data_IF_403494965358
#
_entry.id   IF_403494965358
#
_cell.length_a   1.000
_cell.length_b   1.000
_cell.length_c   1.000
_cell.angle_alpha   90.00
_cell.angle_beta   90.00
_cell.angle_gamma   90.00
#
_symmetry.space_group_name_H-M   'P 1'
#
loop_
_entity.id
_entity.type
_entity.pdbx_description
1 polymer ?
#
# COMPACT_ATOMS: atom_id res chain seq x y z
N UNK A 1 20.23 -11.48 -11.29
CA UNK A 1 20.81 -12.07 -11.14
C UNK A 1 20.43 -12.87 -9.87
N UNK A 2 19.90 -13.97 -9.40
CA UNK A 2 19.47 -14.84 -8.42
C UNK A 2 19.75 -15.16 -7.37
N UNK A 3 21.30 -14.79 -7.26
CA UNK A 3 21.98 -14.51 -5.87
C UNK A 3 21.94 -13.81 -5.15
N UNK A 4 21.35 -12.63 -5.53
CA UNK A 4 21.31 -11.34 -4.56
C UNK A 4 19.88 -11.26 -4.08
N UNK A 5 19.30 -12.02 -3.10
CA UNK A 5 18.19 -12.27 -2.57
C UNK A 5 18.18 -12.69 -1.27
N UNK A 6 17.27 -12.10 -0.13
CA UNK A 6 17.53 -12.82 1.17
C UNK A 6 15.69 -13.21 1.61
N UNK A 7 15.27 -13.50 2.14
CA UNK A 7 14.20 -13.89 2.84
C UNK A 7 14.01 -13.33 4.38
N UNK A 8 12.90 -12.76 4.74
CA UNK A 8 13.33 -12.35 6.05
C UNK A 8 11.83 -12.29 6.57
N UNK A 9 11.47 -13.82 7.56
CA UNK A 9 10.31 -13.63 8.52
C UNK A 9 10.43 -12.13 9.21
N UNK A 10 9.19 -11.58 9.29
CA UNK A 10 8.91 -9.75 9.83
C UNK A 10 7.30 -9.75 9.96
N UNK A 11 7.05 -9.54 11.65
CA UNK A 11 5.72 -8.54 11.49
C UNK A 11 5.96 -7.06 11.43
N UNK A 12 5.19 -6.74 10.24
CA UNK A 12 5.48 -5.24 10.04
C UNK A 12 4.79 -4.07 11.06
N UNK A 13 3.61 -5.15 11.78
CA UNK A 13 3.06 -4.21 13.23
C UNK A 13 3.95 -4.38 13.88
N UNK A 14 5.15 -4.57 14.30
CA UNK A 14 6.64 -4.68 14.90
C UNK A 14 7.42 -3.07 14.34
N UNK A 15 7.41 -2.34 15.18
CA UNK A 15 8.91 -1.16 15.12
C UNK A 15 10.25 -2.05 14.48
N UNK A 16 10.56 -2.83 15.70
CA UNK A 16 11.50 -3.55 15.79
C UNK A 16 11.71 -4.39 14.72
N UNK A 17 10.93 -5.41 14.55
CA UNK A 17 10.92 -6.10 12.71
C UNK A 17 11.38 -5.62 12.06
N UNK A 18 10.38 -4.40 11.65
CA UNK A 18 11.17 -3.36 10.60
C UNK A 18 12.54 -2.98 10.70
N UNK A 19 12.61 -2.74 11.54
CA UNK A 19 14.14 -1.95 11.93
C UNK A 19 15.46 -3.57 11.90
N UNK A 20 15.08 -4.23 12.31
CA UNK A 20 16.21 -5.55 11.81
C UNK A 20 15.87 -6.19 10.43
N UNK A 21 14.46 -5.83 9.72
CA UNK A 21 14.71 -6.24 8.39
C UNK A 21 15.58 -5.44 7.78
N UNK A 22 15.83 -4.27 8.17
CA UNK A 22 16.82 -2.42 7.05
C UNK A 22 17.90 -2.93 7.91
N UNK A 23 18.11 -3.49 8.87
CA UNK A 23 19.51 -3.65 9.04
C UNK A 23 20.44 -4.68 8.47
N UNK A 24 19.53 -6.16 8.69
CA UNK A 24 19.79 -6.91 7.78
C UNK A 24 20.13 -6.84 6.10
N UNK A 25 19.26 -5.96 5.65
CA UNK A 25 19.34 -5.41 4.25
C UNK A 25 20.95 -5.11 3.84
N UNK A 26 20.96 -3.80 5.06
CA UNK A 26 21.91 -3.01 4.60
C UNK A 26 22.92 -4.19 4.89
N UNK A 27 23.16 -4.52 6.08
CA UNK A 27 24.50 -5.44 6.27
C UNK A 27 25.05 -6.42 5.41
N UNK A 28 23.69 -7.24 4.02
CA UNK A 28 24.30 -7.68 3.20
C UNK A 28 24.37 -7.04 1.78
N UNK A 29 23.98 -6.10 1.52
CA UNK A 29 23.75 -5.41 0.17
C UNK A 29 24.38 -3.80 -0.22
N UNK A 30 24.51 -3.07 1.63
CA UNK A 30 24.68 -1.64 1.22
C UNK A 30 23.09 -1.23 1.70
N UNK A 31 23.25 -0.14 1.76
CA UNK A 31 22.42 0.94 1.75
C UNK A 31 21.41 1.02 1.44
N UNK A 32 20.02 0.68 1.71
CA UNK A 32 18.93 0.96 1.24
C UNK A 32 18.04 1.41 0.34
N UNK A 33 18.18 1.42 -1.23
CA UNK A 33 17.86 2.62 -2.04
C UNK A 33 16.30 3.06 -2.47
N UNK A 34 15.67 1.39 -2.07
CA UNK A 34 13.97 1.19 -2.66
C UNK A 34 13.65 0.92 -1.50
N UNK A 35 12.31 1.39 -0.84
CA UNK A 35 11.63 0.38 0.45
C UNK A 35 10.53 0.37 -0.33
N UNK A 36 9.89 -0.73 -0.63
CA UNK A 36 8.39 -1.14 -0.84
C UNK A 36 7.25 -1.76 0.22
N UNK A 37 6.45 -0.86 0.86
CA UNK A 37 5.76 -0.75 1.73
C UNK A 37 4.48 -1.84 1.25
N UNK A 38 4.60 -2.86 1.05
CA UNK A 38 3.48 -3.24 0.48
C UNK A 38 2.28 -4.47 1.46
N UNK A 39 3.21 -5.01 2.76
CA UNK A 39 2.13 -5.67 3.26
C UNK A 39 0.28 -4.99 3.81
N UNK A 40 -0.50 -5.56 4.17
CA UNK A 40 -1.72 -5.32 3.91
C UNK A 40 -2.58 -6.27 4.16
N UNK A 41 -3.60 -6.07 5.02
CA UNK A 41 -5.23 -7.09 5.51
C UNK A 41 -6.33 -6.41 5.36
N UNK A 42 -7.32 -6.63 4.69
CA UNK A 42 -8.47 -6.12 4.51
C UNK A 42 -9.12 -5.83 6.09
N UNK A 43 -9.19 -6.49 6.83
CA UNK A 43 -9.83 -6.30 8.49
C UNK A 43 -11.03 -7.53 7.70
N UNK A 44 -11.69 -7.48 9.47
CA UNK A 44 -13.22 -8.27 9.58
C UNK A 44 -14.64 -6.87 8.90
N UNK A 45 -15.65 -7.42 8.30
CA UNK A 45 -16.59 -6.57 7.48
C UNK A 45 -17.20 -5.58 8.23
N UNK A 46 -17.70 -4.43 7.94
CA UNK A 46 -18.77 -3.56 8.33
C UNK A 46 -18.03 -2.47 9.77
N UNK A 47 -18.64 -2.42 10.31
CA UNK A 47 -18.66 -0.91 11.32
C UNK A 47 -18.66 -1.48 12.46
N UNK A 48 -19.30 -2.58 13.24
CA UNK A 48 -19.28 -3.07 14.56
C UNK A 48 -18.55 -4.17 14.93
N UNK A 49 -16.60 -3.93 14.37
CA UNK A 49 -15.45 -4.31 14.35
C UNK A 49 -15.44 -4.20 16.14
N UNK A 50 -14.50 -4.90 16.88
CA UNK A 50 -13.42 -4.70 17.87
C UNK A 50 -12.54 -4.05 17.31
N UNK A 51 -12.48 -3.50 18.83
CA UNK A 51 -11.19 -1.79 18.42
C UNK A 51 -9.87 -2.91 18.29
N UNK A 52 -9.88 -3.96 18.74
CA UNK A 52 -8.47 -5.12 18.37
C UNK A 52 -8.33 -4.74 16.98
N UNK A 53 -9.69 -5.32 16.08
CA UNK A 53 -9.57 -5.45 14.89
C UNK A 53 -8.97 -3.96 14.22
N UNK A 54 -9.61 -2.92 14.61
CA UNK A 54 -9.39 -1.66 14.01
C UNK A 54 -7.95 -1.16 14.27
N UNK A 55 -7.41 -1.39 15.84
CA UNK A 55 -5.90 -2.01 15.75
C UNK A 55 -4.73 -2.48 15.41
N UNK A 56 -5.30 -3.26 14.54
CA UNK A 56 -4.45 -4.70 13.57
C UNK A 56 -4.31 -4.26 12.20
N UNK A 57 -5.45 -3.43 11.47
CA UNK A 57 -5.12 -2.93 10.25
C UNK A 57 -4.94 -1.75 10.56
N UNK A 58 -4.97 -1.05 11.46
CA UNK A 58 -4.17 0.68 11.30
C UNK A 58 -2.77 0.08 11.34
N UNK A 59 -2.20 -0.75 12.34
CA UNK A 59 -0.86 -1.17 12.63
C UNK A 59 -0.07 -1.96 11.20
N UNK A 60 -0.63 -2.51 10.33
CA UNK A 60 -0.45 -3.28 8.86
C UNK A 60 -0.66 -1.68 8.05
N UNK A 61 -2.10 -1.81 7.76
CA UNK A 61 -1.84 -0.88 6.63
C UNK A 61 -1.41 0.26 6.65
N UNK A 62 -1.01 1.22 7.96
CA UNK A 62 -1.02 2.63 7.91
C UNK A 62 0.74 2.57 8.63
N UNK A 63 0.09 2.28 10.12
CA UNK A 63 1.24 2.24 10.97
C UNK A 63 2.65 1.99 10.31
N UNK A 64 2.92 0.40 9.63
CA UNK A 64 4.43 0.08 9.41
C UNK A 64 4.35 1.14 8.50
N UNK A 65 3.95 1.44 7.58
CA UNK A 65 4.67 2.56 6.68
C UNK A 65 5.12 3.71 7.04
N UNK A 66 4.55 4.23 8.19
CA UNK A 66 4.94 5.56 9.05
C UNK A 66 6.16 4.97 10.05
N UNK A 67 6.26 3.48 10.47
CA UNK A 67 7.70 3.27 10.89
C UNK A 67 8.84 3.12 10.27
N UNK A 68 8.68 2.52 8.89
CA UNK A 68 9.61 2.18 7.81
C UNK A 68 10.00 3.67 7.62
N UNK A 69 9.13 4.96 6.97
CA UNK A 69 9.94 6.05 6.72
C UNK A 69 10.36 6.41 7.96
N UNK A 70 9.84 6.55 9.42
CA UNK A 70 10.92 6.70 10.44
C UNK A 70 12.15 6.09 10.38
N UNK A 71 12.18 5.62 10.07
CA UNK A 71 13.69 4.25 9.95
C UNK A 71 14.82 5.19 8.94
N UNK A 72 13.98 4.96 7.96
CA UNK A 72 14.67 5.33 6.48
C UNK A 72 15.21 6.74 5.92
N UNK A 73 13.62 7.75 5.57
CA UNK A 73 13.82 8.81 5.65
C UNK A 73 14.65 9.83 5.90
N UNK A 74 15.41 9.48 7.27
CA UNK A 74 16.23 10.72 7.63
C UNK A 74 17.61 10.15 7.36
N UNK A 75 17.74 9.20 6.92
CA UNK A 75 19.31 8.26 5.56
C UNK A 75 19.23 9.09 4.80
N UNK A 76 18.09 8.91 4.01
CA UNK A 76 18.01 8.94 2.45
C UNK A 76 17.96 10.63 2.50
N UNK A 77 17.20 11.67 3.24
CA UNK A 77 17.74 12.80 3.42
C UNK A 77 18.86 13.32 3.68
N UNK A 78 19.77 12.83 4.15
CA UNK A 78 21.25 13.01 4.69
C UNK A 78 22.00 12.78 3.32
N UNK A 79 21.44 11.64 2.72
CA UNK A 79 22.49 11.38 1.48
C UNK A 79 22.02 11.81 0.36
N UNK A 80 20.85 12.23 0.24
CA UNK A 80 20.36 13.17 -0.82
C UNK A 80 19.14 11.98 -2.15
N UNK A 81 18.93 10.75 -1.12
CA UNK A 81 18.85 9.42 -2.25
C UNK A 81 18.00 9.33 -1.79
N UNK A 82 16.48 8.56 -2.03
CA UNK A 82 16.02 6.97 -1.54
C UNK A 82 14.67 7.43 -1.93
N UNK A 83 14.01 6.08 -2.33
CA UNK A 83 12.92 5.96 -2.77
C UNK A 83 11.71 5.21 -2.05
N UNK A 84 10.69 5.78 -1.68
CA UNK A 84 9.42 4.89 -0.81
C UNK A 84 8.40 4.68 -1.56
N UNK A 85 7.68 3.54 -1.99
CA UNK A 85 6.90 2.58 -2.00
C UNK A 85 5.64 2.21 -1.70
N UNK A 86 4.80 2.89 -1.63
CA UNK A 86 3.08 2.61 -0.65
C UNK A 86 2.73 2.03 -1.20
N UNK A 87 2.04 0.57 -0.98
CA UNK A 87 0.69 0.01 -1.58
C UNK A 87 -0.51 0.76 -0.68
N UNK A 88 -1.05 1.77 -1.55
CA UNK A 88 -2.68 2.04 -1.12
C UNK A 88 -3.61 1.09 -1.55
N UNK A 89 -4.90 1.58 -2.75
CA UNK A 89 -5.71 0.86 -3.48
C UNK A 89 -6.55 2.08 -3.63
N UNK A 90 -6.93 1.04 -4.68
CA UNK A 90 -8.16 2.26 -5.16
C UNK A 90 -9.25 2.77 -4.05
N UNK A 91 -9.39 1.71 -2.85
CA UNK A 91 -10.51 2.39 -2.04
C UNK A 91 -9.67 3.53 -1.48
N UNK A 92 -8.34 3.69 -1.43
CA UNK A 92 -7.90 5.14 -0.68
C UNK A 92 -8.18 6.19 -1.12
N UNK A 93 -8.89 6.00 -2.69
CA UNK A 93 -9.32 7.19 -3.30
C UNK A 93 -10.93 7.54 -3.80
N UNK A 94 -11.19 6.27 -3.56
CA UNK A 94 -13.05 5.95 -4.08
C UNK A 94 -13.88 5.37 -2.65
N UNK A 95 -13.51 4.83 -1.99
CA UNK A 95 -13.56 3.79 -0.74
C UNK A 95 -13.92 2.27 -1.76
N UNK A 96 -14.00 1.79 -0.03
CA UNK A 96 -14.56 -0.11 -0.68
C UNK A 96 -15.88 -0.25 0.59
N UNK A 97 -16.97 -0.27 -0.23
CA UNK A 97 -18.39 -1.14 0.04
C UNK A 97 -17.79 -2.36 0.73
N UNK A 98 -18.53 -2.23 2.27
CA UNK A 98 -18.19 -3.29 3.13
C UNK A 98 -16.93 -3.38 4.01
N UNK A 99 -15.91 -2.48 4.16
CA UNK A 99 -15.02 -2.57 4.92
C UNK A 99 -14.63 -1.06 5.49
N UNK A 100 -15.30 -0.77 6.21
CA UNK A 100 -14.91 0.32 6.66
C UNK A 100 -12.98 0.44 7.33
N UNK A 101 -12.68 -0.50 8.01
CA UNK A 101 -10.94 -0.41 8.64
C UNK A 101 -10.40 0.09 7.31
N UNK A 102 -10.76 -0.98 6.26
CA UNK A 102 -10.00 -1.25 5.22
C UNK A 102 -10.26 -0.06 4.36
N UNK A 103 -10.97 0.74 4.10
CA UNK A 103 -11.50 2.38 3.24
C UNK A 103 -10.36 3.05 4.08
N UNK A 104 -10.27 3.46 5.67
CA UNK A 104 -9.96 4.49 6.41
C UNK A 104 -8.64 4.23 5.91
N UNK A 105 -8.22 3.00 6.62
CA UNK A 105 -6.90 2.75 6.66
C UNK A 105 -5.90 2.71 4.84
N UNK A 106 -6.52 2.54 3.98
CA UNK A 106 -6.03 2.88 2.70
C UNK A 106 -6.47 4.88 2.24
N UNK A 107 -6.94 5.28 2.68
CA UNK A 107 -7.15 6.41 2.21
C UNK A 107 -6.02 7.34 3.36
N UNK A 108 -5.73 6.95 4.30
CA UNK A 108 -4.69 7.10 5.26
C UNK A 108 -3.17 6.70 4.85
N UNK A 109 -3.15 5.72 4.21
CA UNK A 109 -2.00 5.32 3.73
C UNK A 109 -1.45 5.99 2.11
N UNK A 110 -2.35 6.48 1.49
CA UNK A 110 -2.26 7.42 0.26
C UNK A 110 -2.26 8.70 1.02
N UNK A 111 -2.65 9.06 1.70
CA UNK A 111 -2.34 10.91 2.40
C UNK A 111 -1.14 10.63 2.99
N UNK A 112 -0.70 9.78 3.66
CA UNK A 112 0.88 9.80 4.53
C UNK A 112 1.78 9.42 3.02
N UNK A 113 1.72 8.82 2.13
CA UNK A 113 2.33 9.16 0.73
C UNK A 113 2.21 10.29 0.35
N UNK A 114 1.31 11.04 0.17
CA UNK A 114 1.11 12.47 -0.36
C UNK A 114 2.48 13.19 0.15
N UNK A 115 1.77 13.07 1.80
CA UNK A 115 2.50 14.03 2.80
C UNK A 115 4.02 13.77 2.71
N UNK A 116 4.50 12.29 2.65
CA UNK A 116 6.08 12.24 2.37
C UNK A 116 6.44 12.89 0.94
N UNK A 117 6.31 12.65 -0.27
CA UNK A 117 5.88 12.78 -1.20
C UNK A 117 6.38 14.73 -1.24
N UNK A 118 5.70 15.49 -0.83
CA UNK A 118 5.44 16.77 -0.88
C UNK A 118 6.20 17.69 0.19
N UNK A 119 7.11 16.81 1.62
CA UNK A 119 7.46 17.27 2.51
C UNK A 119 8.86 17.06 2.12
N UNK A 120 9.30 15.70 1.08
CA UNK A 120 10.34 15.44 1.08
C UNK A 120 11.63 15.61 -0.18
N UNK A 121 10.28 15.70 -1.29
CA UNK A 121 10.71 15.47 -2.58
C UNK A 121 12.03 16.13 -2.87
N UNK A 122 12.00 17.57 -2.49
CA UNK A 122 12.73 18.28 -2.60
C UNK A 122 14.15 18.41 -1.83
N UNK A 123 14.27 16.98 -1.02
CA UNK A 123 15.46 16.74 -0.24
C UNK A 123 15.60 14.77 -0.92
N UNK A 124 15.44 15.10 -1.84
CA UNK A 124 16.03 13.76 -2.81
C UNK A 124 15.09 12.38 -2.75
N UNK A 125 14.00 12.48 -2.04
CA UNK A 125 12.99 11.47 -1.28
C UNK A 125 12.33 11.27 -2.39
N UNK A 126 11.96 10.08 -3.50
CA UNK A 126 11.11 9.89 -4.24
C UNK A 126 9.90 9.05 -3.52
N UNK A 127 8.73 9.39 -4.13
CA UNK A 127 7.37 8.50 -3.58
C UNK A 127 6.96 8.45 -4.30
N UNK A 128 6.21 6.85 -5.19
CA UNK A 128 5.22 6.69 -4.98
C UNK A 128 4.09 6.02 -4.49
N UNK A 129 2.67 5.76 -4.73
CA UNK A 129 1.53 5.61 -4.28
C UNK A 129 0.84 4.17 -5.22
N UNK A 130 0.92 3.35 -5.04
CA UNK A 130 -0.06 2.31 -5.64
C UNK A 130 -1.41 2.15 -5.58
N UNK A 131 -2.21 2.59 -6.28
CA UNK A 131 -3.24 2.15 -5.97
C UNK A 131 -4.70 1.25 -7.03
N UNK A 132 -4.42 -0.02 -6.87
CA UNK A 132 -5.00 -0.98 -7.79
C UNK A 132 -6.40 -1.45 -7.21
N UNK A 133 -6.97 -1.56 -8.33
CA UNK A 133 -7.97 -1.94 -7.54
C UNK A 133 -8.05 -3.65 -7.73
N UNK A 134 -9.44 -4.46 -8.80
CA UNK A 134 -9.11 -6.11 -8.34
C UNK A 134 -7.86 -6.33 -8.79
N UNK A 135 -6.88 -6.92 -7.79
CA UNK A 135 -5.69 -7.98 -8.20
C UNK A 135 -5.94 -9.54 -7.94
N UNK A 136 -5.86 -10.43 -8.84
CA UNK A 136 -5.97 -12.19 -8.48
C UNK A 136 -5.25 -12.47 -7.44
N UNK A 137 -5.75 -12.33 -6.44
CA UNK A 137 -4.77 -12.57 -4.81
C UNK A 137 -5.63 -13.30 -3.86
N UNK A 138 -5.11 -13.58 -3.15
CA UNK A 138 -6.28 -14.22 -1.92
C UNK A 138 -6.59 -13.37 -1.14
N UNK A 139 -5.87 -12.03 -1.13
CA UNK A 139 -6.75 -10.43 -0.77
C UNK A 139 -8.32 -10.29 -1.18
N UNK A 140 -7.79 -10.33 -2.48
CA UNK A 140 -9.18 -10.10 -3.55
C UNK A 140 -10.67 -10.64 -2.80
N UNK A 141 -10.48 -11.81 -2.62
CA UNK A 141 -11.52 -13.05 -2.38
C UNK A 141 -11.51 -13.52 -0.61
N UNK A 142 -11.03 -13.00 0.10
CA UNK A 142 -11.10 -13.25 1.99
C UNK A 142 -12.22 -12.56 1.75
N UNK A 143 -13.06 -11.32 1.47
CA UNK A 143 -14.80 -11.25 2.00
C UNK A 143 -15.46 -12.35 1.31
N UNK A 144 -15.39 -13.02 0.08
CA UNK A 144 -15.92 -14.24 -0.37
C UNK A 144 -16.16 -15.39 0.49
N UNK A 145 -15.21 -15.73 0.86
CA UNK A 145 -14.88 -16.61 1.96
C UNK A 145 -15.24 -16.19 3.55
N UNK A 146 -16.29 -15.52 3.42
CA UNK A 146 -16.40 -14.71 4.87
C UNK A 146 -17.74 -15.09 5.02
N UNK A 147 -18.56 -15.37 5.85
CA UNK A 147 -19.79 -15.90 5.90
C UNK A 147 -20.55 -14.51 6.73
N UNK A 148 -20.39 -13.46 5.76
CA UNK A 148 -21.18 -12.18 5.65
C UNK A 148 -21.85 -11.88 4.55
N UNK A 149 -22.95 -11.28 4.19
CA UNK A 149 -23.52 -10.59 3.06
C UNK A 149 -22.45 -9.58 2.71
N UNK A 150 -22.23 -8.61 3.89
CA UNK A 150 -21.01 -7.86 3.52
C UNK A 150 -19.66 -8.15 2.85
N UNK A 151 -19.28 -9.18 3.63
CA UNK A 151 -18.24 -9.48 2.51
C UNK A 151 -17.81 -9.74 1.71
N UNK A 152 -19.23 -10.41 0.94
CA UNK A 152 -19.31 -11.17 -0.03
C UNK A 152 -19.60 -9.76 -1.51
N UNK A 153 -20.72 -8.87 -0.56
CA UNK A 153 -20.56 -7.59 -1.61
C UNK A 153 -19.71 -7.07 -1.88
N UNK A 154 -18.30 -6.83 -0.85
CA UNK A 154 -17.06 -6.43 -0.57
C UNK A 154 -16.43 -6.59 -2.17
N UNK A 155 -16.21 -7.89 -1.87
CA UNK A 155 -15.51 -9.00 -3.67
C UNK A 155 -16.28 -8.23 -4.58
N UNK A 156 -18.07 -8.78 -4.41
CA UNK A 156 -18.90 -8.13 -5.66
C UNK A 156 -18.33 -6.65 -6.54
N UNK A 157 -18.30 -5.88 -5.30
CA UNK A 157 -18.23 -4.83 -5.70
C UNK A 157 -16.77 -4.53 -6.17
N UNK A 158 -15.82 -4.63 -5.77
CA UNK A 158 -14.96 -4.99 -6.61
C UNK A 158 -14.80 -5.27 -7.87
N UNK A 159 -14.96 -6.82 -8.18
CA UNK A 159 -14.99 -7.48 -9.24
C UNK A 159 -16.19 -7.44 -10.06
N UNK A 160 -16.58 -6.57 -9.92
CA UNK A 160 -18.10 -5.74 -10.88
C UNK A 160 -17.20 -4.20 -11.80
N UNK A 161 -16.49 -3.86 -10.44
CA UNK A 161 -15.99 -2.28 -11.30
C UNK A 161 -15.22 -2.09 -12.01
N UNK A 162 -14.37 -3.38 -12.67
CA UNK A 162 -13.74 -3.57 -13.26
C UNK A 162 -13.05 -4.68 -13.58
N UNK A 163 -11.90 -4.73 -14.67
CA UNK A 163 -11.17 -5.62 -14.83
C UNK A 163 -10.08 -6.59 -13.78
N UNK A 164 -10.11 -7.44 -13.60
CA UNK A 164 -9.05 -8.51 -12.00
C UNK A 164 -8.37 -8.48 -12.84
N UNK A 165 -6.80 -7.83 -12.40
CA UNK A 165 -5.56 -7.74 -13.17
C UNK A 165 -4.82 -8.98 -12.64
N UNK A 166 -3.63 -9.74 -13.10
CA UNK A 166 -3.22 -10.97 -12.46
C UNK A 166 -1.53 -9.99 -11.77
N UNK A 167 -1.01 -10.32 -10.78
CA UNK A 167 0.58 -9.99 -9.87
C UNK A 167 1.30 -9.22 -11.33
N UNK A 168 1.35 -9.96 -12.06
CA UNK A 168 2.98 -10.04 -12.93
C UNK A 168 2.40 -8.41 -13.60
N UNK A 169 1.18 -8.35 -14.10
CA UNK A 169 0.98 -7.44 -14.86
C UNK A 169 1.00 -5.92 -13.98
N UNK A 170 0.29 -5.96 -13.01
CA UNK A 170 0.65 -5.35 -12.12
C UNK A 170 1.97 -4.79 -11.33
N UNK A 171 3.04 -5.67 -11.74
CA UNK A 171 4.02 -5.64 -11.61
C UNK A 171 4.92 -4.83 -12.74
N UNK A 172 4.29 -4.77 -13.51
CA UNK A 172 4.83 -4.55 -14.74
C UNK A 172 4.83 -2.93 -14.48
N UNK A 173 3.37 -2.69 -14.25
CA UNK A 173 3.10 -1.20 -14.45
C UNK A 173 3.84 -0.27 -13.43
N UNK A 174 4.12 -1.15 -12.41
CA UNK A 174 4.99 -0.18 -11.05
C UNK A 174 5.83 -0.11 -11.26
N UNK A 175 6.50 -1.19 -12.17
CA UNK A 175 8.12 -1.00 -12.65
C UNK A 175 8.39 0.48 -13.82
N UNK A 176 7.30 0.36 -14.71
CA UNK A 176 7.54 1.52 -15.32
C UNK A 176 7.32 2.75 -15.11
N UNK A 177 6.49 2.52 -13.80
CA UNK A 177 5.93 4.05 -12.90
C UNK A 177 7.20 4.42 -12.13
N UNK A 178 8.19 3.53 -11.45
CA UNK A 178 8.88 3.87 -11.00
C UNK A 178 10.32 4.52 -11.55
N UNK A 179 10.42 3.82 -12.63
CA UNK A 179 11.34 4.58 -13.68
C UNK A 179 11.37 6.21 -13.94
N UNK A 180 9.87 6.41 -14.41
CA UNK A 180 8.88 7.65 -14.92
C UNK A 180 9.36 8.28 -13.45
N UNK A 181 9.51 7.48 -12.41
CA UNK A 181 8.89 8.75 -11.19
C UNK A 181 7.83 9.49 -10.83
N UNK A 182 6.82 8.46 -11.36
CA UNK A 182 5.38 8.80 -11.27
C UNK A 182 5.34 8.40 -10.04
N UNK A 183 4.62 9.76 -8.85
CA UNK A 183 3.78 9.27 -7.47
C UNK A 183 2.84 8.20 -7.61
N UNK A 184 2.04 9.16 -8.44
CA UNK A 184 0.52 7.87 -8.81
C UNK A 184 0.60 6.92 -9.49
N UNK A 185 0.64 5.45 -8.94
CA UNK A 185 0.36 4.33 -9.77
C UNK A 185 -0.86 3.92 -9.97
N UNK A 186 -1.48 3.99 -11.25
CA UNK A 186 -3.02 2.87 -10.89
C UNK A 186 -2.73 2.04 -12.46
N UNK A 187 -2.38 0.76 -12.12
CA UNK A 187 -2.60 -0.37 -12.86
C UNK A 187 -3.84 -0.43 -13.61
N UNK A 188 -5.21 0.13 -13.09
CA UNK A 188 -6.56 0.28 -13.57
C UNK A 188 -6.86 2.07 -14.05
N UNK A 189 -6.41 2.08 -15.61
CA UNK A 189 -6.49 3.68 -15.88
C UNK A 189 -8.23 3.83 -15.35
N UNK A 190 -9.33 3.19 -15.41
CA UNK A 190 -10.58 3.98 -15.22
C UNK A 190 -10.94 4.61 -13.50
N UNK A 191 -9.76 3.89 -12.96
CA UNK A 191 -9.73 4.55 -11.29
C UNK A 191 -9.73 6.07 -11.25
N UNK A 192 -9.11 6.77 -12.07
CA UNK A 192 -8.51 8.15 -12.38
C UNK A 192 -10.08 8.80 -12.98
N UNK A 193 -10.72 8.21 -13.33
CA UNK A 193 -12.31 8.82 -14.31
C UNK A 193 -13.17 8.99 -12.68
N UNK A 194 -13.21 7.28 -12.18
CA UNK A 194 -13.67 7.37 -11.26
C UNK A 194 -13.59 8.86 -10.09
N UNK A 195 -11.96 8.58 -9.95
CA UNK A 195 -11.63 9.63 -9.06
C UNK A 195 -12.04 10.99 -9.00
N UNK A 196 -11.95 11.40 -10.13
CA UNK A 196 -12.54 12.85 -11.02
C UNK A 196 -13.70 13.09 -10.89
N UNK A 197 -14.28 11.97 -11.17
CA UNK A 197 -15.69 12.39 -11.13
C UNK A 197 -16.63 12.23 -9.20
N UNK A 198 -15.38 11.25 -8.72
CA UNK A 198 -16.18 11.54 -7.34
C UNK A 198 -15.82 12.97 -6.32
N UNK A 199 -14.30 14.08 -7.06
CA UNK A 199 -14.21 15.36 -6.73
C UNK A 199 -14.92 16.33 -7.67
N UNK A 200 -15.82 16.06 -8.46
CA UNK A 200 -16.91 16.84 -9.47
C UNK A 200 -17.93 17.08 -8.48
N UNK A 201 -18.42 15.38 -8.08
CA UNK A 201 -19.85 15.58 -7.66
C UNK A 201 -19.93 14.48 -6.57
N UNK A 202 -19.70 15.11 -5.30
CA UNK A 202 -19.75 14.53 -4.17
C UNK A 202 -20.98 13.55 -3.27
#
# INVERSE_FOLDING_TARGET
DATSAIAVGADVSDTEAIRGLVERAEAEFGPVDLYFANAGITGPPGLGIAESAWDQVLDVNLRAHIRAANILVPGWVERGSGYFVSTASAAGLLTQIGSAAYSVTKHAAFGFAEWLSVTYGDQGVRVSCLCPMGVNTPLLYAGKNSDTELGALATRAVTGAGAVLEPDDVAEVVLRALEDEHFLILPHPEVLEMYRHKGADY
#
